data_IF_885741928491
#
_entry.id   IF_885741928491
#
_cell.length_a   1.000
_cell.length_b   1.000
_cell.length_c   1.000
_cell.angle_alpha   90.00
_cell.angle_beta   90.00
_cell.angle_gamma   90.00
#
_symmetry.space_group_name_H-M   'P 1'
#
loop_
_entity.id
_entity.type
_entity.pdbx_description
1 polymer ?
#
# COMPACT_ATOMS: atom_id res chain seq x y z
N UNK A 1 -5.26 16.43 -28.11
CA UNK A 1 -6.35 15.84 -29.02
C UNK A 1 -5.85 14.69 -28.12
N UNK A 2 -6.75 13.68 -27.87
CA UNK A 2 -6.66 12.10 -27.46
C UNK A 2 -7.27 11.33 -28.39
N UNK A 3 -6.91 10.94 -29.22
CA UNK A 3 -7.45 9.95 -30.19
C UNK A 3 -7.34 8.32 -29.24
N UNK A 4 -8.46 7.94 -28.76
CA UNK A 4 -8.79 6.78 -28.61
C UNK A 4 -8.86 5.85 -29.75
N UNK A 5 -8.00 4.89 -29.65
CA UNK A 5 -7.86 3.89 -30.86
C UNK A 5 -8.22 2.56 -30.20
N UNK A 6 -9.32 1.79 -30.83
CA UNK A 6 -9.96 0.42 -30.17
C UNK A 6 -8.96 -0.48 -30.98
N UNK A 7 -9.19 -1.96 -30.70
CA UNK A 7 -8.41 -2.91 -31.54
C UNK A 7 -8.56 -2.93 -32.74
N UNK A 8 -7.34 -2.87 -33.70
CA UNK A 8 -7.03 -2.74 -35.20
C UNK A 8 -5.16 -2.49 -35.27
N UNK A 9 -5.29 -2.75 -36.44
CA UNK A 9 -3.71 -2.60 -37.33
C UNK A 9 -3.37 -1.33 -37.73
N UNK A 10 -2.87 -0.11 -37.27
CA UNK A 10 -2.13 0.53 -37.84
C UNK A 10 -1.58 0.83 -38.94
N UNK A 11 -1.69 1.25 -40.08
CA UNK A 11 -1.17 1.27 -40.97
C UNK A 11 -0.65 2.91 -41.23
N UNK A 12 0.40 2.97 -41.33
CA UNK A 12 0.65 4.35 -41.84
C UNK A 12 1.77 5.08 -42.78
N UNK A 13 1.69 5.63 -43.56
CA UNK A 13 3.27 5.37 -44.74
C UNK A 13 3.46 6.65 -45.00
N UNK A 14 4.33 7.07 -44.92
CA UNK A 14 5.11 8.43 -45.56
C UNK A 14 5.42 9.64 -44.05
N UNK A 15 5.39 8.83 -43.19
CA UNK A 15 5.69 9.74 -42.24
C UNK A 15 6.92 10.35 -42.04
N UNK A 16 7.38 11.72 -41.95
CA UNK A 16 8.24 12.77 -41.79
C UNK A 16 8.14 13.36 -40.24
N UNK A 17 9.23 13.88 -39.62
CA UNK A 17 9.30 14.26 -38.11
C UNK A 17 8.02 13.73 -37.10
N UNK A 18 7.53 12.64 -37.02
CA UNK A 18 7.04 11.84 -35.75
C UNK A 18 7.45 10.94 -35.28
N UNK A 19 7.35 11.21 -33.75
CA UNK A 19 7.63 9.94 -32.62
C UNK A 19 6.63 9.61 -32.05
N UNK A 20 6.68 8.10 -32.44
CA UNK A 20 5.82 7.43 -31.59
C UNK A 20 6.06 6.51 -30.67
N UNK A 21 5.37 6.83 -29.34
CA UNK A 21 5.72 5.65 -27.96
C UNK A 21 4.31 4.91 -27.94
N UNK A 22 4.77 3.76 -27.83
CA UNK A 22 3.63 2.88 -27.48
C UNK A 22 3.76 2.30 -26.14
N UNK A 23 3.09 2.65 -25.23
CA UNK A 23 2.27 2.30 -23.43
C UNK A 23 2.62 0.89 -23.78
N UNK A 24 1.99 0.39 -22.69
CA UNK A 24 1.64 -1.07 -22.15
C UNK A 24 0.29 -1.12 -23.29
N UNK A 25 1.15 -2.74 -23.94
CA UNK A 25 0.03 -3.17 -24.76
C UNK A 25 -0.70 -4.29 -23.96
N UNK A 26 -2.39 -4.06 -23.68
CA UNK A 26 -3.15 -5.02 -22.89
C UNK A 26 -3.18 -5.95 -23.87
N UNK A 27 -2.95 -7.77 -23.46
CA UNK A 27 -3.06 -8.94 -23.75
C UNK A 27 -4.76 -9.05 -23.59
N UNK A 28 -5.38 -9.90 -24.04
CA UNK A 28 -6.83 -10.37 -24.12
C UNK A 28 -6.72 -10.86 -22.84
N UNK A 29 -7.52 -9.81 -22.56
CA UNK A 29 -8.38 -10.14 -20.72
C UNK A 29 -8.69 -12.06 -20.56
N UNK A 30 -8.03 -12.67 -19.75
CA UNK A 30 -8.43 -14.08 -19.53
C UNK A 30 -9.64 -13.64 -18.13
N UNK A 31 -10.94 -14.37 -18.98
CA UNK A 31 -12.10 -13.99 -18.37
C UNK A 31 -11.81 -14.19 -16.59
N UNK A 32 -11.84 -13.36 -15.88
CA UNK A 32 -11.90 -12.92 -14.27
C UNK A 32 -12.89 -12.56 -13.69
N UNK A 33 -12.59 -13.02 -12.83
CA UNK A 33 -13.94 -12.67 -11.29
C UNK A 33 -13.99 -11.06 -11.61
N UNK A 34 -14.84 -10.21 -11.43
CA UNK A 34 -15.19 -8.84 -11.66
C UNK A 34 -13.97 -7.56 -10.63
N UNK A 35 -13.33 -6.97 -10.97
CA UNK A 35 -12.38 -6.20 -10.02
C UNK A 35 -13.49 -5.53 -8.87
N UNK A 36 -12.75 -6.26 -7.45
CA UNK A 36 -13.49 -5.35 -6.23
C UNK A 36 -13.75 -3.43 -6.60
N UNK A 37 -14.61 -3.29 -5.73
CA UNK A 37 -14.88 -1.47 -5.51
C UNK A 37 -13.61 -0.72 -5.15
N UNK A 38 -12.22 -1.47 -4.67
CA UNK A 38 -11.48 -0.78 -3.92
C UNK A 38 -10.37 -1.43 -4.39
N UNK A 39 -10.41 -1.31 -5.91
CA UNK A 39 -8.64 -1.37 -5.86
C UNK A 39 -7.08 -0.33 -5.60
N UNK A 40 -6.40 -0.86 -5.29
CA UNK A 40 -5.16 -0.24 -4.86
C UNK A 40 -5.64 0.92 -3.40
N UNK A 41 -6.05 0.50 -2.50
CA UNK A 41 -6.83 1.41 -1.32
C UNK A 41 -5.70 2.20 -0.95
N UNK A 42 -6.52 3.40 -0.82
CA UNK A 42 -5.70 4.49 -0.25
C UNK A 42 -5.82 4.35 1.85
N UNK A 43 -5.22 4.88 2.45
CA UNK A 43 -5.30 4.89 3.75
C UNK A 43 -6.19 4.99 4.44
N UNK A 44 -7.44 5.37 4.05
CA UNK A 44 -9.09 5.84 3.93
C UNK A 44 -9.67 4.97 3.60
N UNK A 45 -9.28 4.66 2.62
CA UNK A 45 -10.53 3.97 1.29
C UNK A 45 -11.21 2.83 2.37
N UNK A 46 -10.35 1.91 2.99
CA UNK A 46 -12.03 1.19 3.81
C UNK A 46 -12.38 1.64 5.01
N UNK A 47 -11.84 2.65 5.39
CA UNK A 47 -12.73 3.62 7.10
C UNK A 47 -13.82 2.92 7.18
N UNK A 48 -14.80 3.19 6.31
CA UNK A 48 -16.11 2.92 6.68
C UNK A 48 -15.99 1.59 7.06
N UNK A 49 -15.51 0.36 6.36
CA UNK A 49 -15.67 -0.41 6.07
C UNK A 49 -14.89 -1.23 8.31
N UNK A 50 -14.07 -0.59 8.39
CA UNK A 50 -13.30 -0.13 9.21
C UNK A 50 -13.93 -0.18 10.63
N UNK A 51 -15.25 1.18 10.32
CA UNK A 51 -15.79 1.61 11.85
C UNK A 51 -17.05 0.57 11.55
N UNK A 52 -17.47 -0.01 10.59
CA UNK A 52 -18.29 -1.47 10.92
C UNK A 52 -17.84 -2.29 12.01
N UNK A 53 -16.39 -2.84 12.01
CA UNK A 53 -16.12 -3.92 12.53
C UNK A 53 -15.39 -2.97 14.17
N UNK A 54 -15.08 -1.22 14.23
CA UNK A 54 -14.92 -1.21 15.65
C UNK A 54 -16.14 -0.53 16.28
N UNK A 55 -17.34 -0.59 15.30
CA UNK A 55 -18.46 -0.26 16.28
C UNK A 55 -19.17 -1.95 16.83
N UNK A 56 -18.16 -2.90 16.48
CA UNK A 56 -18.67 -4.07 17.28
C UNK A 56 -17.22 -4.15 17.96
N UNK A 57 -16.29 -4.14 17.59
CA UNK A 57 -14.88 -4.91 18.33
C UNK A 57 -14.15 -3.50 18.69
N UNK A 58 -14.80 -2.97 19.82
CA UNK A 58 -14.50 -1.39 20.31
C UNK A 58 -12.58 -1.73 20.90
N UNK A 59 -11.67 -0.11 20.29
CA UNK A 59 -10.64 -0.70 20.55
C UNK A 59 -10.93 -0.73 22.76
N UNK A 60 -9.15 -1.38 22.93
CA UNK A 60 -9.64 -1.25 24.27
C UNK A 60 -7.95 -1.10 24.95
N UNK A 61 -7.92 0.56 24.81
CA UNK A 61 -6.81 0.75 25.23
C UNK A 61 -6.05 0.70 26.95
N UNK A 62 -5.35 0.23 27.11
CA UNK A 62 -4.10 0.07 28.52
C UNK A 62 -2.65 0.78 27.58
N UNK A 63 -2.76 1.96 28.08
CA UNK A 63 -1.42 2.41 27.45
C UNK A 63 -0.28 2.41 28.03
N UNK A 64 0.91 2.13 27.51
CA UNK A 64 2.40 1.63 28.38
C UNK A 64 2.32 2.53 29.17
N UNK A 65 2.28 4.08 28.55
CA UNK A 65 3.12 5.41 29.27
C UNK A 65 2.33 6.13 29.01
N UNK A 66 1.61 7.37 30.07
CA UNK A 66 1.43 8.26 30.11
C UNK A 66 1.35 9.97 29.56
N UNK A 67 2.95 9.56 28.82
CA UNK A 67 3.67 10.61 27.89
C UNK A 67 3.74 10.15 26.72
N UNK A 68 3.79 12.05 26.05
CA UNK A 68 3.81 12.05 24.85
C UNK A 68 5.10 12.16 24.76
N UNK A 69 6.37 11.57 23.71
CA UNK A 69 7.49 12.81 23.97
C UNK A 69 7.89 12.64 22.61
N UNK A 70 7.07 12.08 21.62
CA UNK A 70 7.40 12.44 19.91
C UNK A 70 8.01 13.71 19.45
N UNK A 71 8.21 15.33 20.08
CA UNK A 71 8.77 16.25 19.52
C UNK A 71 9.05 17.03 20.73
N UNK A 72 9.58 18.35 20.43
CA UNK A 72 10.27 19.51 20.99
C UNK A 72 9.27 20.28 21.82
N UNK A 73 7.87 20.21 21.42
CA UNK A 73 6.72 20.49 22.14
C UNK A 73 6.70 20.16 23.62
N UNK A 74 7.22 19.12 24.13
CA UNK A 74 7.40 19.01 25.63
C UNK A 74 7.51 17.05 25.20
N UNK A 75 7.67 16.95 26.44
CA UNK A 75 6.98 15.38 26.96
C UNK A 75 6.06 16.16 27.43
N UNK A 76 4.69 15.38 27.13
CA UNK A 76 3.28 16.27 27.23
C UNK A 76 2.96 15.03 28.47
N UNK A 77 1.87 15.48 29.49
CA UNK A 77 1.70 14.99 30.50
C UNK A 77 0.12 14.41 29.71
N UNK A 78 -0.24 13.27 29.66
CA UNK A 78 -1.34 12.62 29.32
C UNK A 78 -2.63 12.15 30.64
N UNK A 79 -2.12 11.73 31.05
CA UNK A 79 -2.89 11.33 32.23
C UNK A 79 -4.18 11.97 32.44
N UNK A 80 -4.77 11.04 32.85
CA UNK A 80 -6.53 11.31 32.83
C UNK A 80 -7.01 11.77 31.37
N UNK A 81 -6.73 11.07 30.12
CA UNK A 81 -6.65 11.35 28.91
C UNK A 81 -6.84 13.34 28.86
N UNK A 82 -5.92 13.60 29.40
CA UNK A 82 -5.24 15.23 29.09
C UNK A 82 -5.09 15.69 27.71
N UNK A 83 -5.12 16.66 27.08
CA UNK A 83 -4.51 17.18 25.88
C UNK A 83 -2.70 17.92 25.95
N UNK A 84 -2.12 16.83 24.94
CA UNK A 84 -0.64 17.37 24.89
C UNK A 84 -0.85 18.93 24.34
N UNK A 85 0.34 19.72 24.01
CA UNK A 85 1.00 21.05 23.51
C UNK A 85 0.02 20.82 21.99
N UNK A 86 0.05 19.91 21.35
CA UNK A 86 -0.54 19.88 19.90
C UNK A 86 -1.88 19.51 19.93
N UNK A 87 -2.83 19.06 21.54
CA UNK A 87 -3.89 18.83 21.09
C UNK A 87 -3.95 17.36 21.36
N UNK A 88 -3.26 16.74 21.10
CA UNK A 88 -3.20 15.10 21.22
C UNK A 88 -4.00 14.96 22.74
N UNK A 89 -4.76 13.73 22.35
CA UNK A 89 -5.39 13.37 23.95
C UNK A 89 -4.38 11.63 24.22
N UNK A 90 -4.47 11.27 25.18
CA UNK A 90 -4.07 9.72 25.84
C UNK A 90 -4.69 8.96 24.78
N UNK A 91 -5.87 8.68 24.04
CA UNK A 91 -6.45 7.85 23.47
C UNK A 91 -5.77 7.30 22.08
N UNK A 92 -5.70 9.00 21.40
CA UNK A 92 -5.24 9.32 20.09
C UNK A 92 -3.90 8.64 20.08
N UNK A 93 -3.22 9.54 21.13
CA UNK A 93 -1.43 8.90 21.56
C UNK A 93 -1.36 7.18 21.57
N UNK A 94 -2.13 6.57 22.11
CA UNK A 94 -2.12 5.38 22.50
C UNK A 94 -2.35 4.89 20.97
N UNK A 95 -3.63 4.82 20.39
CA UNK A 95 -3.98 4.68 18.69
C UNK A 95 -2.49 4.62 17.97
N UNK A 96 -1.90 6.31 17.98
CA UNK A 96 -0.87 6.58 17.09
C UNK A 96 0.48 6.00 17.20
N UNK A 97 0.66 5.06 18.54
CA UNK A 97 1.76 4.53 19.21
C UNK A 97 1.60 3.04 18.02
N UNK A 98 0.41 2.52 18.13
CA UNK A 98 0.09 1.28 17.39
C UNK A 98 0.15 1.18 15.99
N UNK A 99 -0.59 2.18 15.31
CA UNK A 99 -0.13 2.76 14.20
C UNK A 99 1.02 2.54 13.62
N UNK A 100 1.76 3.40 14.31
CA UNK A 100 3.43 3.09 14.24
C UNK A 100 3.78 2.08 14.21
N UNK A 101 4.03 1.14 15.31
CA UNK A 101 3.72 -0.45 15.76
C UNK A 101 3.65 -1.02 14.41
N UNK A 102 2.35 -1.02 13.61
CA UNK A 102 2.09 -1.90 12.74
C UNK A 102 2.86 -1.41 11.44
N UNK A 103 3.78 -0.46 11.25
CA UNK A 103 4.22 0.37 10.22
C UNK A 103 5.59 -0.05 10.04
N UNK A 104 5.94 -0.25 11.37
CA UNK A 104 7.25 -0.94 11.49
C UNK A 104 7.54 -1.71 11.08
N UNK A 105 6.09 -3.36 11.39
CA UNK A 105 6.56 -4.16 11.11
C UNK A 105 5.85 -4.56 9.56
N UNK A 106 5.23 -3.76 9.05
CA UNK A 106 4.91 -3.87 7.57
C UNK A 106 6.17 -3.27 6.64
N UNK A 107 6.67 -2.71 6.93
CA UNK A 107 8.14 -2.20 6.66
C UNK A 107 8.97 -2.67 6.99
N UNK A 108 9.04 -3.72 7.74
CA UNK A 108 10.22 -5.07 7.55
C UNK A 108 10.09 -6.29 6.78
N UNK A 109 8.76 -6.36 6.44
CA UNK A 109 8.54 -7.35 5.31
C UNK A 109 8.67 -6.56 3.86
N UNK A 110 8.30 -5.40 3.88
CA UNK A 110 8.49 -4.31 2.66
C UNK A 110 10.04 -4.38 2.10
N UNK A 111 10.92 -4.21 3.19
CA UNK A 111 12.23 -4.41 2.85
C UNK A 111 13.12 -5.69 2.83
N UNK A 112 12.16 -6.55 3.71
CA UNK A 112 12.78 -7.57 2.64
C UNK A 112 12.26 -8.32 1.67
N UNK A 113 11.10 -8.46 1.26
CA UNK A 113 10.53 -8.01 -0.35
C UNK A 113 11.53 -7.74 -1.13
N UNK A 114 11.71 -5.86 -1.06
CA UNK A 114 12.40 -5.70 -2.17
C UNK A 114 13.99 -6.06 -1.83
N UNK A 115 14.25 -6.13 -1.16
CA UNK A 115 15.93 -7.14 -1.04
C UNK A 115 15.79 -8.63 -2.26
N UNK A 116 14.94 -9.19 -1.80
CA UNK A 116 14.70 -10.55 -2.40
C UNK A 116 14.59 -10.28 -4.34
N UNK A 117 13.66 -8.75 -4.34
CA UNK A 117 13.54 -9.04 -6.00
C UNK A 117 14.97 -8.50 -6.69
N UNK A 118 15.64 -7.59 -5.49
CA UNK A 118 16.90 -6.92 -6.03
C UNK A 118 18.25 -8.02 -6.13
N UNK A 119 18.20 -8.90 -4.69
CA UNK A 119 19.15 -10.19 -5.26
C UNK A 119 18.95 -11.14 -5.94
N UNK A 120 17.74 -11.67 -6.34
CA UNK A 120 17.23 -12.08 -7.47
C UNK A 120 17.48 -11.73 -8.89
N UNK A 121 17.68 -10.62 -9.27
CA UNK A 121 18.22 -9.70 -10.62
C UNK A 121 19.68 -10.18 -10.46
N UNK A 122 20.51 -9.38 -9.44
CA UNK A 122 21.47 -9.49 -9.11
C UNK A 122 22.09 -11.14 -9.43
N UNK A 123 21.82 -12.48 -8.36
CA UNK A 123 22.22 -13.65 -8.62
C UNK A 123 21.79 -14.40 -9.82
N UNK A 124 20.74 -14.19 -10.60
CA UNK A 124 20.35 -15.11 -12.10
C UNK A 124 20.55 -14.03 -13.08
N UNK A 125 21.21 -13.02 -13.49
CA UNK A 125 21.19 -11.51 -14.10
C UNK A 125 19.77 -11.62 -14.63
N UNK A 126 18.78 -11.90 -14.90
CA UNK A 126 17.82 -11.18 -15.71
C UNK A 126 16.92 -10.44 -15.20
N UNK A 127 16.10 -9.49 -15.78
CA UNK A 127 15.40 -8.81 -15.31
C UNK A 127 13.95 -9.22 -15.03
N UNK A 128 13.38 -8.67 -13.91
CA UNK A 128 12.25 -9.28 -13.11
C UNK A 128 10.86 -9.76 -13.73
N UNK A 129 11.19 -9.10 -15.53
CA UNK A 129 9.73 -9.31 -16.81
C UNK A 129 10.44 -10.82 -17.08
N UNK A 130 12.00 -10.74 -17.26
CA UNK A 130 11.83 -12.63 -17.81
C UNK A 130 11.34 -13.22 -16.55
N UNK A 131 11.37 -13.15 -15.30
CA UNK A 131 11.21 -14.37 -14.35
C UNK A 131 9.81 -14.33 -13.93
N UNK A 132 9.28 -15.85 -14.30
CA UNK A 132 7.91 -16.17 -14.46
C UNK A 132 7.82 -16.51 -12.75
N UNK A 133 6.57 -16.21 -12.22
CA UNK A 133 6.11 -16.58 -10.94
C UNK A 133 5.44 -18.25 -11.42
N UNK A 134 6.17 -19.05 -10.43
CA UNK A 134 5.95 -20.06 -11.12
C UNK A 134 5.97 -20.72 -8.87
N UNK A 135 4.28 -20.96 -8.65
CA UNK A 135 4.26 -21.71 -7.06
C UNK A 135 4.41 -23.22 -7.36
N UNK A 136 4.46 -23.49 -8.21
CA UNK A 136 3.98 -25.05 -8.52
C UNK A 136 2.55 -25.58 -9.36
N UNK A 137 2.18 -26.74 -9.71
CA UNK A 137 1.06 -26.94 -10.82
C UNK A 137 0.12 -26.73 -9.50
N UNK A 138 0.16 -27.48 -8.26
CA UNK A 138 -1.31 -27.37 -7.82
C UNK A 138 -1.61 -26.05 -7.05
N UNK A 139 -1.07 -24.83 -7.19
CA UNK A 139 -1.70 -23.65 -7.26
C UNK A 139 -2.39 -23.33 -7.83
N UNK A 140 -3.65 -22.51 -7.76
CA UNK A 140 -4.83 -21.63 -8.77
C UNK A 140 -4.49 -20.67 -8.98
N UNK A 141 -4.06 -19.93 -7.53
CA UNK A 141 -4.57 -18.68 -7.31
C UNK A 141 -3.00 -18.36 -6.56
N UNK A 142 -2.22 -18.00 -7.46
CA UNK A 142 -0.72 -17.34 -7.43
C UNK A 142 -0.62 -16.60 -5.64
N UNK A 143 -1.21 -15.28 -5.96
CA UNK A 143 -0.78 -14.86 -5.14
C UNK A 143 -2.41 -13.77 -4.66
N UNK A 144 -3.15 -14.49 -3.82
CA UNK A 144 -4.52 -13.74 -3.58
C UNK A 144 -4.69 -12.70 -2.83
N UNK A 145 -4.02 -12.19 -1.69
CA UNK A 145 -3.98 -10.78 -1.54
C UNK A 145 -3.43 -10.09 -2.38
N UNK A 146 -2.50 -10.45 -3.09
CA UNK A 146 -1.82 -9.09 -3.89
C UNK A 146 -2.91 -8.59 -4.81
N UNK A 147 -3.42 -9.99 -5.23
CA UNK A 147 -5.12 -9.97 -6.74
C UNK A 147 -5.91 -9.04 -5.69
N UNK A 148 -6.26 -9.23 -4.84
CA UNK A 148 -7.49 -8.65 -4.15
C UNK A 148 -7.03 -7.53 -3.64
N UNK A 149 -6.11 -6.86 -3.52
CA UNK A 149 -6.18 -5.83 -3.06
C UNK A 149 -5.60 -4.62 -4.48
N UNK A 150 -5.05 -5.04 -5.34
CA UNK A 150 -4.31 -4.97 -6.34
C UNK A 150 -5.49 -4.84 -8.04
N UNK A 151 -5.95 -6.11 -7.81
CA UNK A 151 -6.24 -6.15 -9.32
C UNK A 151 -4.96 -7.00 -9.38
N UNK A 152 -3.81 -7.23 -9.56
CA UNK A 152 -2.65 -7.77 -10.34
C UNK A 152 -2.55 -9.02 -9.86
N UNK A 153 -2.84 -10.17 -11.27
CA UNK A 153 -2.50 -11.22 -11.89
C UNK A 153 -1.06 -11.16 -11.75
N UNK A 154 0.41 -11.72 -11.16
CA UNK A 154 1.40 -12.06 -11.04
C UNK A 154 1.59 -12.77 -12.23
N UNK A 155 1.80 -13.11 -13.26
CA UNK A 155 2.88 -14.12 -14.58
C UNK A 155 4.45 -13.52 -14.37
N UNK A 156 5.11 -12.75 -13.84
CA UNK A 156 6.31 -12.52 -13.84
C UNK A 156 6.45 -11.34 -12.34
N UNK A 157 7.78 -11.69 -12.09
CA UNK A 157 8.32 -10.83 -10.44
C UNK A 157 7.85 -9.36 -10.91
N UNK A 158 7.92 -8.85 -11.97
CA UNK A 158 7.88 -7.42 -12.49
C UNK A 158 6.67 -7.06 -11.83
N UNK A 159 5.47 -7.38 -11.91
CA UNK A 159 3.92 -7.61 -11.31
C UNK A 159 4.00 -7.67 -10.11
N UNK A 160 5.08 -8.63 -9.36
CA UNK A 160 4.90 -7.91 -8.11
C UNK A 160 5.54 -7.18 -7.57
N UNK A 161 6.96 -6.32 -8.27
CA UNK A 161 7.41 -5.44 -8.15
C UNK A 161 6.44 -4.37 -7.85
N UNK A 162 5.74 -4.48 -9.06
CA UNK A 162 4.76 -2.84 -9.28
C UNK A 162 3.27 -3.08 -8.18
N UNK A 163 3.26 -4.34 -7.21
CA UNK A 163 2.84 -4.60 -6.11
C UNK A 163 3.15 -3.92 -4.88
N UNK A 164 4.63 -4.09 -4.80
CA UNK A 164 5.56 -3.62 -3.84
C UNK A 164 5.90 -2.23 -3.92
N UNK A 165 5.57 -1.60 -5.11
CA UNK A 165 5.82 -0.23 -5.07
C UNK A 165 4.46 0.90 -4.28
N UNK A 166 3.23 0.10 -4.78
CA UNK A 166 2.15 0.60 -3.58
C UNK A 166 2.07 0.68 -2.58
N UNK A 167 2.37 -0.80 -2.39
CA UNK A 167 2.94 -0.96 -0.83
C UNK A 167 4.18 -0.01 0.08
N UNK A 168 5.36 0.30 -0.81
CA UNK A 168 6.16 1.75 -0.33
C UNK A 168 5.35 2.62 -0.43
N UNK A 169 4.56 3.22 -1.31
CA UNK A 169 3.42 4.29 -1.25
C UNK A 169 3.06 4.66 0.18
N UNK A 170 2.15 3.61 0.25
CA UNK A 170 1.27 3.01 1.29
C UNK A 170 2.10 3.55 2.85
N UNK A 171 2.73 2.81 2.68
CA UNK A 171 3.89 3.35 4.00
C UNK A 171 4.41 4.58 4.73
N UNK A 172 4.28 5.09 3.31
CA UNK A 172 5.02 7.40 3.27
C UNK A 172 3.79 7.52 3.59
N UNK A 173 2.36 7.31 3.05
CA UNK A 173 1.16 7.84 3.69
C UNK A 173 0.64 7.61 5.17
N UNK A 174 0.98 6.37 5.81
CA UNK A 174 0.90 5.75 7.02
C UNK A 174 2.17 6.66 7.83
N UNK A 175 3.31 6.70 7.24
CA UNK A 175 4.42 7.16 8.35
C UNK A 175 4.42 9.10 8.75
N UNK A 176 3.36 9.47 7.68
CA UNK A 176 3.16 11.14 7.55
C UNK A 176 2.32 11.19 8.57
N UNK A 177 0.75 10.24 8.44
CA UNK A 177 -0.15 10.50 9.42
C UNK A 177 0.34 10.57 10.58
N UNK A 178 0.96 9.42 11.30
CA UNK A 178 1.53 9.53 12.77
C UNK A 178 2.64 10.44 13.26
N UNK A 179 2.82 11.49 12.40
CA UNK A 179 3.96 12.55 12.81
C UNK A 179 3.11 13.56 13.94
N UNK A 180 3.83 14.36 14.36
CA UNK A 180 3.37 15.48 15.14
C UNK A 180 2.62 16.31 14.63
N UNK A 181 1.06 16.74 15.02
CA UNK A 181 0.38 17.59 14.42
C UNK A 181 -0.63 16.72 13.34
N UNK A 182 -0.54 15.95 12.79
CA UNK A 182 -1.49 15.10 12.26
C UNK A 182 -2.78 14.56 12.52
N UNK A 183 -3.28 13.35 12.23
CA UNK A 183 -4.33 12.61 12.37
C UNK A 183 -4.46 12.69 14.16
N UNK A 184 -5.51 13.14 15.00
CA UNK A 184 -5.98 13.20 16.58
C UNK A 184 -7.31 12.54 16.78
N UNK A 185 -8.14 11.71 16.10
CA UNK A 185 -8.86 10.68 16.17
C UNK A 185 -8.31 9.87 16.99
N UNK A 186 -8.26 8.75 17.36
CA UNK A 186 -7.85 7.35 17.95
C UNK A 186 -8.89 6.42 17.31
N UNK A 187 -9.48 6.61 16.99
CA UNK A 187 -10.50 5.77 15.80
C UNK A 187 -9.77 6.30 14.62
N UNK A 188 -9.46 6.45 14.21
CA UNK A 188 -8.88 6.79 12.62
C UNK A 188 -7.53 6.25 12.56
N UNK A 189 -7.06 6.05 13.84
CA UNK A 189 -5.29 5.05 13.78
C UNK A 189 -5.54 3.52 13.97
N UNK A 190 -6.74 3.41 14.05
CA UNK A 190 -7.28 2.16 14.12
C UNK A 190 -7.70 1.19 12.78
#
# INVERSE_FOLDING_TARGET
MVLELRKGAIFVDELRNVSIRIGEVAEEEEEWAPMGPTPFPQIETLRDWDFILLKRYKPFYAPYCDMCCLCTMGKCDLTENKHGACGINLEAQTGRIVAAAVAIGTACHTGHARHMLHDIEHVTGKKLDEIPVDLGPEISEVAPLTQLITGIKPKTLADLERALRYVEEQITQVMDSIHTGQEGSYLDFE
#
